data_IF_805120380339
#
_entry.id   IF_805120380339
#
_cell.length_a   1.000
_cell.length_b   1.000
_cell.length_c   1.000
_cell.angle_alpha   90.00
_cell.angle_beta   90.00
_cell.angle_gamma   90.00
#
_symmetry.space_group_name_H-M   'P 1'
#
loop_
_entity.id
_entity.type
_entity.pdbx_description
1 polymer ?
#
# COMPACT_ATOMS: atom_id res chain seq x y z
N UNK A 1 -18.76 16.39 -6.00
CA UNK A 1 -19.40 15.36 -5.03
C UNK A 1 -18.54 14.73 -4.06
N UNK A 2 -18.63 15.40 -2.72
CA UNK A 2 -18.13 15.29 -1.36
C UNK A 2 -18.59 13.78 -0.91
N UNK A 3 -17.40 13.04 -1.12
CA UNK A 3 -18.14 11.74 -0.01
C UNK A 3 -18.33 12.36 1.54
N UNK A 4 -19.41 12.57 1.96
CA UNK A 4 -20.06 12.63 3.44
C UNK A 4 -19.23 11.05 3.51
N UNK A 5 -18.41 11.49 5.19
CA UNK A 5 -17.88 10.58 5.65
C UNK A 5 -19.14 9.78 6.73
N UNK A 6 -20.28 8.71 5.70
CA UNK A 6 -21.07 8.37 6.32
C UNK A 6 -20.54 7.28 7.49
N UNK A 7 -20.64 7.21 8.56
CA UNK A 7 -20.06 6.09 9.62
C UNK A 7 -20.64 4.67 8.87
N UNK A 8 -20.27 4.00 8.10
CA UNK A 8 -20.63 2.67 8.13
C UNK A 8 -20.09 1.63 9.34
N UNK A 9 -20.51 1.17 9.33
CA UNK A 9 -20.45 0.35 10.29
C UNK A 9 -18.98 -0.76 9.64
N UNK A 10 -17.85 -0.35 10.06
CA UNK A 10 -16.85 -1.02 10.01
C UNK A 10 -16.43 -2.35 9.72
N UNK A 11 -17.02 -3.08 8.97
CA UNK A 11 -16.57 -4.66 9.48
C UNK A 11 -15.12 -5.24 10.23
N UNK A 12 -14.10 -4.10 9.41
CA UNK A 12 -12.66 -4.47 10.11
C UNK A 12 -12.91 -3.89 11.43
N UNK A 13 -13.41 -3.92 12.07
CA UNK A 13 -13.89 -3.96 14.30
C UNK A 13 -14.33 -4.81 14.13
N UNK A 14 -15.20 -5.28 14.16
CA UNK A 14 -15.45 -7.17 13.91
C UNK A 14 -16.85 -7.24 13.02
N UNK A 15 -15.63 -8.38 12.64
CA UNK A 15 -16.72 -8.86 11.65
C UNK A 15 -17.68 -9.79 11.97
N UNK A 16 -17.32 -10.40 13.20
CA UNK A 16 -18.53 -10.99 13.66
C UNK A 16 -19.97 -10.38 14.32
N UNK A 17 -19.76 -9.00 14.89
CA UNK A 17 -20.80 -8.65 14.58
C UNK A 17 -21.40 -7.57 13.83
N UNK A 18 -20.82 -7.40 12.80
CA UNK A 18 -20.77 -7.21 11.28
C UNK A 18 -22.27 -8.36 11.11
N UNK A 19 -21.67 -9.45 10.95
CA UNK A 19 -22.30 -10.44 10.29
C UNK A 19 -23.72 -10.74 10.97
N UNK A 20 -23.45 -10.63 12.49
CA UNK A 20 -25.15 -10.64 13.10
C UNK A 20 -26.23 -9.13 13.36
N UNK A 21 -25.31 -8.31 12.95
CA UNK A 21 -26.26 -6.99 12.64
C UNK A 21 -27.09 -7.36 11.47
N UNK A 22 -26.25 -7.63 10.11
CA UNK A 22 -26.80 -8.31 8.58
C UNK A 22 -27.55 -9.30 8.86
N UNK A 23 -27.47 -10.45 9.71
CA UNK A 23 -28.27 -11.44 9.73
C UNK A 23 -29.61 -11.15 10.40
N UNK A 24 -29.84 -10.90 11.45
CA UNK A 24 -30.95 -9.94 12.08
C UNK A 24 -31.40 -8.74 10.86
N UNK A 25 -31.07 -8.44 9.78
CA UNK A 25 -31.97 -7.52 9.08
C UNK A 25 -32.52 -6.20 9.75
N UNK A 26 -31.43 -5.86 10.89
CA UNK A 26 -31.94 -4.63 11.38
C UNK A 26 -31.51 -3.34 10.81
N UNK A 27 -29.92 -3.57 9.62
CA UNK A 27 -29.58 -2.71 8.97
C UNK A 27 -29.57 -3.02 7.78
N UNK A 28 -29.52 -2.88 6.59
CA UNK A 28 -29.38 -2.81 4.84
C UNK A 28 -27.93 -3.02 4.31
N UNK A 29 -27.17 -3.84 4.93
CA UNK A 29 -25.47 -4.29 4.79
C UNK A 29 -25.27 -4.71 4.00
N UNK A 30 -23.96 -4.68 2.95
CA UNK A 30 -23.48 -4.75 1.95
C UNK A 30 -22.98 -6.23 2.57
N UNK A 31 -22.34 -7.13 1.37
CA UNK A 31 -22.23 -8.65 1.47
C UNK A 31 -20.55 -8.16 2.04
N UNK A 32 -20.01 -9.00 2.77
CA UNK A 32 -18.42 -9.14 3.25
C UNK A 32 -17.68 -9.11 1.94
N UNK A 33 -18.29 -9.68 1.01
CA UNK A 33 -17.48 -9.64 -0.16
C UNK A 33 -17.69 -8.81 -1.00
N UNK A 34 -18.67 -7.51 -1.22
CA UNK A 34 -18.74 -6.67 -1.81
C UNK A 34 -17.76 -5.64 -0.89
N UNK A 35 -17.84 -5.77 0.05
CA UNK A 35 -16.79 -4.99 1.17
C UNK A 35 -15.41 -5.18 0.70
N UNK A 36 -15.16 -6.45 0.57
CA UNK A 36 -13.85 -6.54 -0.16
C UNK A 36 -13.46 -5.96 -1.19
N UNK A 37 -14.36 -6.45 -2.00
CA UNK A 37 -14.19 -5.95 -3.16
C UNK A 37 -13.91 -3.94 -3.28
N UNK A 38 -14.87 -3.60 -2.56
CA UNK A 38 -14.17 -2.16 -2.48
C UNK A 38 -13.09 -1.69 -2.03
N UNK A 39 -12.43 -2.48 -0.75
CA UNK A 39 -11.36 -2.50 0.09
C UNK A 39 -10.30 -2.76 -0.66
N UNK A 40 -10.54 -3.62 -1.66
CA UNK A 40 -9.38 -3.96 -2.67
C UNK A 40 -9.77 -2.94 -4.31
N UNK A 41 -10.36 -2.01 -3.81
CA UNK A 41 -10.53 -1.30 -5.15
C UNK A 41 -9.59 -0.26 -5.39
N UNK A 42 -8.77 0.34 -4.57
CA UNK A 42 -7.06 0.88 -4.16
C UNK A 42 -6.27 -0.52 -3.96
N UNK A 43 -5.20 -1.06 -4.81
CA UNK A 43 -4.37 -1.52 -4.46
C UNK A 43 -2.87 -0.88 -4.14
N UNK A 44 -2.51 -1.09 -3.28
CA UNK A 44 -0.98 -0.54 -2.22
C UNK A 44 -0.11 -0.83 -2.81
N UNK A 45 0.48 -0.07 -4.24
CA UNK A 45 1.66 0.10 -4.32
C UNK A 45 2.83 0.01 -3.87
N UNK A 46 4.12 -0.48 -3.90
CA UNK A 46 5.18 0.02 -3.23
C UNK A 46 6.10 1.24 -4.14
N UNK A 47 6.51 2.05 -2.68
CA UNK A 47 7.04 3.47 -2.90
C UNK A 47 5.98 4.36 -2.96
N UNK A 48 6.03 5.58 -3.62
CA UNK A 48 5.37 7.12 -3.12
C UNK A 48 4.31 6.80 -4.32
N UNK A 49 2.94 6.54 -3.69
CA UNK A 49 1.91 6.38 -4.43
C UNK A 49 0.95 7.49 -4.62
N UNK A 50 0.60 8.20 -6.29
CA UNK A 50 0.18 9.24 -6.74
C UNK A 50 -1.19 9.47 -5.89
N UNK A 51 -2.01 8.48 -5.79
CA UNK A 51 -3.31 8.64 -5.69
C UNK A 51 -3.72 9.21 -4.43
N UNK A 52 -2.39 8.54 -3.55
CA UNK A 52 -2.58 8.99 -1.78
C UNK A 52 -2.03 10.28 -2.12
N UNK A 53 -1.08 10.74 -2.96
CA UNK A 53 -0.46 12.23 -2.76
C UNK A 53 -1.79 13.05 -2.96
N UNK A 54 -2.50 12.77 -3.79
CA UNK A 54 -3.84 13.41 -4.80
C UNK A 54 -4.73 13.59 -3.17
N UNK A 55 -5.07 12.59 -3.11
CA UNK A 55 -5.98 12.51 -1.46
C UNK A 55 -5.50 13.42 -0.75
N UNK A 56 -4.10 13.31 -0.15
CA UNK A 56 -3.14 14.25 0.80
C UNK A 56 -3.69 15.61 0.22
N UNK A 57 -3.49 15.97 -1.06
CA UNK A 57 -3.56 17.51 -1.37
C UNK A 57 -5.54 17.70 -1.22
N UNK A 58 -6.10 16.90 -1.86
CA UNK A 58 -7.26 17.46 -1.47
C UNK A 58 -7.47 17.24 -0.32
N UNK A 59 -7.56 16.87 1.06
CA UNK A 59 -7.65 16.75 2.01
C UNK A 59 -7.08 18.06 3.18
N UNK A 60 -5.84 18.75 2.22
CA UNK A 60 -4.97 19.69 2.81
C UNK A 60 -5.43 21.20 1.99
N UNK A 61 -6.45 21.49 1.13
CA UNK A 61 -7.20 22.07 1.00
C UNK A 61 -8.18 22.66 1.87
N UNK A 62 -8.72 22.03 2.70
CA UNK A 62 -9.41 22.36 3.44
C UNK A 62 -9.07 22.97 5.13
N UNK A 63 -7.47 22.73 5.02
CA UNK A 63 -6.95 23.47 6.12
C UNK A 63 -6.39 24.65 6.10
N UNK A 64 -6.20 25.40 7.00
CA UNK A 64 -5.70 26.83 7.35
C UNK A 64 -4.80 26.79 8.35
N UNK A 65 -3.56 27.73 7.97
CA UNK A 65 -2.72 28.28 8.42
C UNK A 65 -1.99 27.46 8.98
N UNK A 66 -1.86 26.87 10.48
CA UNK A 66 -1.19 26.33 11.47
C UNK A 66 -1.79 24.88 11.07
N UNK A 67 -2.81 24.60 10.73
CA UNK A 67 -3.39 22.98 10.15
C UNK A 67 -2.61 22.39 9.39
N UNK A 68 -1.64 23.12 8.63
CA UNK A 68 -1.00 22.67 7.50
C UNK A 68 -0.06 21.78 7.74
N UNK A 69 0.57 22.66 9.41
CA UNK A 69 1.88 21.75 9.76
C UNK A 69 1.71 20.22 9.96
N UNK A 70 2.14 19.18 9.55
CA UNK A 70 2.28 17.76 9.74
C UNK A 70 4.09 17.35 10.09
N UNK A 71 4.13 16.15 10.70
CA UNK A 71 5.08 15.52 11.34
C UNK A 71 5.40 14.28 9.54
N UNK A 72 6.30 14.42 9.03
CA UNK A 72 6.94 13.08 8.47
C UNK A 72 7.92 12.06 9.64
N UNK A 73 7.16 10.86 9.84
CA UNK A 73 8.04 9.98 10.55
C UNK A 73 7.85 8.45 9.47
N UNK A 74 9.20 7.80 10.01
CA UNK A 74 9.66 6.50 9.14
C UNK A 74 9.78 5.43 10.50
N UNK A 75 9.09 4.40 9.89
CA UNK A 75 9.37 3.38 10.72
C UNK A 75 10.16 2.26 9.82
N UNK A 76 10.01 1.09 10.44
CA UNK A 76 10.51 0.00 10.39
C UNK A 76 10.20 -1.52 10.99
N UNK A 77 9.17 -2.10 9.89
CA UNK A 77 8.41 -2.74 10.53
C UNK A 77 9.30 -4.47 9.97
N UNK A 78 9.24 -5.13 10.64
CA UNK A 78 9.84 -6.99 10.15
C UNK A 78 8.77 -7.30 9.16
N UNK A 79 8.63 -7.99 7.87
CA UNK A 79 8.01 -8.90 7.63
C UNK A 79 8.22 -10.16 7.13
N UNK A 80 7.72 -11.23 7.05
CA UNK A 80 7.90 -12.44 6.70
C UNK A 80 8.75 -12.58 5.11
N UNK A 81 10.10 -12.91 5.39
CA UNK A 81 9.94 -13.20 4.00
C UNK A 81 9.12 -14.61 3.22
N UNK A 82 8.47 -14.25 2.09
CA UNK A 82 7.90 -15.14 1.50
C UNK A 82 7.34 -14.96 -0.14
N UNK A 83 6.98 -15.31 -0.85
CA UNK A 83 6.78 -15.17 -2.09
C UNK A 83 5.31 -16.09 -2.53
N UNK A 84 4.79 -14.78 -2.28
CA UNK A 84 2.94 -15.13 -2.79
C UNK A 84 2.71 -14.79 -4.17
N UNK A 85 1.77 -16.33 -4.34
CA UNK A 85 1.47 -16.21 -5.53
C UNK A 85 -0.03 -15.12 -5.80
N UNK A 86 -0.10 -14.04 -6.66
CA UNK A 86 -1.70 -13.87 -6.56
C UNK A 86 -2.49 -14.02 -8.02
N UNK A 87 -3.47 -15.28 -7.19
CA UNK A 87 -4.28 -15.84 -8.37
C UNK A 87 -5.03 -15.49 -9.61
N UNK A 88 -5.31 -13.96 -9.31
CA UNK A 88 -6.21 -12.99 -9.58
C UNK A 88 -5.85 -12.09 -10.23
N UNK A 89 -4.15 -11.44 -10.48
CA UNK A 89 -3.05 -10.94 -11.14
C UNK A 89 -2.19 -11.82 -12.10
N UNK A 90 -2.18 -13.17 -11.50
CA UNK A 90 -1.30 -14.47 -12.11
C UNK A 90 0.10 -13.79 -11.64
N UNK A 91 0.66 -12.94 -10.75
CA UNK A 91 1.24 -12.28 -10.53
C UNK A 91 2.26 -13.07 -9.57
N UNK A 92 3.68 -13.59 -9.42
CA UNK A 92 4.10 -13.96 -8.37
C UNK A 92 4.88 -12.52 -7.60
N UNK A 93 4.06 -12.48 -6.34
CA UNK A 93 4.11 -10.91 -5.46
C UNK A 93 5.36 -11.26 -4.44
N UNK A 94 6.42 -10.96 -4.51
CA UNK A 94 7.47 -11.19 -3.31
C UNK A 94 8.29 -9.66 -3.52
N UNK A 95 8.56 -9.42 -1.78
CA UNK A 95 9.39 -8.25 -1.33
C UNK A 95 10.77 -8.32 -1.38
N UNK A 96 11.37 -8.05 -2.75
CA UNK A 96 12.32 -8.18 -2.89
C UNK A 96 13.31 -6.49 -3.03
N UNK A 97 14.33 -6.51 -1.70
CA UNK A 97 15.41 -5.19 -1.52
C UNK A 97 16.08 -4.79 -3.01
N UNK A 98 15.69 -3.60 -3.21
CA UNK A 98 16.43 -3.18 -4.24
C UNK A 98 17.53 -2.68 -3.99
N UNK A 99 18.27 -2.29 -3.14
CA UNK A 99 19.32 -1.56 -2.18
C UNK A 99 19.52 -0.07 -3.28
N UNK A 100 21.02 -0.18 -3.32
CA UNK A 100 21.49 1.20 -4.02
C UNK A 100 21.24 2.06 -5.31
N UNK A 101 20.50 2.91 -5.54
CA UNK A 101 19.61 3.60 -6.49
C UNK A 101 20.66 4.10 -7.95
N UNK A 102 21.94 4.48 -7.34
CA UNK A 102 23.23 4.67 -8.20
C UNK A 102 23.97 3.34 -8.95
N UNK A 103 23.51 1.96 -8.52
CA UNK A 103 23.13 0.40 -9.39
C UNK A 103 22.00 0.49 -10.62
N UNK A 104 20.85 1.19 -9.54
CA UNK A 104 19.57 0.66 -10.47
C UNK A 104 18.73 1.80 -11.36
N UNK A 105 19.95 3.16 -11.35
CA UNK A 105 19.92 3.33 -12.91
C UNK A 105 19.99 3.31 -13.79
N UNK A 106 20.65 2.09 -14.21
CA UNK A 106 21.16 1.37 -15.38
C UNK A 106 19.98 0.75 -15.88
N UNK A 107 18.94 0.41 -14.47
CA UNK A 107 17.92 -0.81 -15.02
C UNK A 107 16.91 -0.27 -16.05
N UNK A 108 16.48 1.25 -15.61
CA UNK A 108 15.53 2.22 -16.75
C UNK A 108 15.59 2.28 -18.24
N UNK A 109 16.64 2.05 -19.06
CA UNK A 109 16.97 1.71 -20.34
C UNK A 109 16.36 0.61 -21.60
N UNK A 110 15.88 -0.84 -20.68
CA UNK A 110 15.64 -1.75 -21.23
C UNK A 110 14.68 -2.21 -21.65
N UNK A 111 13.51 -1.22 -22.11
CA UNK A 111 11.86 -1.49 -22.47
C UNK A 111 11.65 -2.43 -23.96
N UNK A 112 12.56 -3.02 -23.92
CA UNK A 112 12.85 -3.37 -26.09
C UNK A 112 12.63 -4.84 -26.16
N UNK A 113 12.94 -5.85 -25.34
CA UNK A 113 13.10 -7.04 -25.60
C UNK A 113 11.83 -8.77 -24.82
N UNK A 114 10.89 -7.80 -25.52
CA UNK A 114 9.70 -8.46 -24.61
C UNK A 114 9.62 -10.33 -24.65
N UNK A 115 10.34 -11.03 -25.46
CA UNK A 115 10.51 -12.46 -25.40
C UNK A 115 11.15 -13.44 -24.90
N UNK A 116 12.78 -12.33 -24.72
CA UNK A 116 13.99 -13.40 -24.01
C UNK A 116 14.04 -12.21 -22.42
N UNK A 117 12.73 -11.69 -22.38
CA UNK A 117 13.09 -10.94 -20.99
C UNK A 117 12.19 -12.04 -19.90
N UNK A 118 11.67 -13.06 -20.26
CA UNK A 118 10.91 -13.69 -19.49
C UNK A 118 12.21 -14.92 -18.67
N UNK A 119 12.81 -15.28 -19.37
CA UNK A 119 14.31 -16.02 -18.95
C UNK A 119 15.34 -15.21 -18.35
N UNK A 120 15.52 -14.52 -18.90
CA UNK A 120 16.70 -13.21 -18.65
C UNK A 120 16.16 -12.74 -17.16
N UNK A 121 15.34 -12.08 -16.62
CA UNK A 121 14.43 -12.01 -15.85
C UNK A 121 14.77 -13.32 -14.19
N UNK A 122 14.20 -14.29 -14.86
CA UNK A 122 14.14 -15.16 -14.50
C UNK A 122 15.34 -16.17 -13.79
N UNK A 123 16.17 -15.93 -15.01
CA UNK A 123 17.78 -15.85 -14.46
C UNK A 123 18.83 -14.76 -13.77
N UNK A 124 18.34 -13.19 -13.95
CA UNK A 124 18.77 -12.47 -12.89
C UNK A 124 18.49 -11.74 -11.58
N UNK A 125 17.21 -12.81 -11.45
CA UNK A 125 16.27 -12.55 -10.26
C UNK A 125 16.85 -13.94 -9.40
N UNK A 126 17.34 -14.90 -9.93
CA UNK A 126 18.10 -15.77 -8.98
C UNK A 126 19.64 -15.45 -8.91
N UNK A 127 20.13 -14.22 -9.46
CA UNK A 127 21.60 -14.00 -9.35
C UNK A 127 22.09 -13.30 -8.39
N UNK A 128 20.90 -12.35 -7.24
CA UNK A 128 21.57 -11.69 -6.03
C UNK A 128 20.69 -10.71 -5.70
N UNK A 129 19.48 -11.06 -5.60
CA UNK A 129 18.28 -10.13 -5.29
C UNK A 129 17.77 -10.78 -3.89
N UNK A 130 18.28 -10.47 -2.66
CA UNK A 130 18.05 -10.66 -0.58
C UNK A 130 16.41 -10.65 -1.02
N UNK A 131 15.20 -11.82 -0.47
CA UNK A 131 14.38 -11.60 -0.09
C UNK A 131 14.25 -10.20 1.30
N UNK A 132 13.26 -9.21 0.86
CA UNK A 132 13.08 -8.33 2.04
C UNK A 132 13.01 -8.73 3.54
N UNK A 133 13.54 -8.37 4.52
CA UNK A 133 12.98 -9.10 5.49
C UNK A 133 12.47 -7.83 6.59
N UNK A 134 12.40 -6.67 6.12
CA UNK A 134 11.63 -5.83 6.83
C UNK A 134 11.09 -4.35 5.71
N UNK A 135 10.33 -3.64 6.03
CA UNK A 135 9.17 -2.55 5.39
C UNK A 135 9.55 -1.25 6.43
N UNK A 136 10.20 -0.52 5.28
CA UNK A 136 10.11 0.79 5.94
C UNK A 136 9.23 1.80 5.43
N UNK A 137 8.29 2.49 6.32
CA UNK A 137 6.92 2.97 5.94
C UNK A 137 7.08 4.12 6.21
N UNK A 138 6.56 5.30 5.54
CA UNK A 138 6.56 6.75 5.39
C UNK A 138 5.00 6.76 5.81
N UNK A 139 5.12 7.80 7.27
CA UNK A 139 4.20 8.06 7.83
C UNK A 139 3.74 9.83 7.81
N UNK A 140 2.45 10.18 7.47
CA UNK A 140 2.26 11.41 7.61
C UNK A 140 1.25 11.74 8.71
N UNK A 141 1.53 12.61 9.74
CA UNK A 141 0.66 13.25 10.86
C UNK A 141 0.89 14.62 10.95
N UNK A 142 -0.59 15.13 10.82
CA UNK A 142 -0.77 16.39 11.40
C UNK A 142 -0.34 16.90 12.64
N UNK A 143 -0.15 17.87 13.05
CA UNK A 143 0.21 18.34 14.38
C UNK A 143 -0.46 19.24 14.48
N UNK A 144 -1.46 20.01 14.63
CA UNK A 144 -2.84 21.03 14.98
C UNK A 144 -4.18 20.33 13.83
N UNK A 145 -4.14 19.03 13.34
CA UNK A 145 -5.27 18.73 12.51
C UNK A 145 -5.09 17.27 12.44
N UNK A 146 -6.51 16.24 12.68
CA UNK A 146 -6.44 15.11 12.35
C UNK A 146 -5.78 14.17 11.41
N UNK A 147 -5.31 14.87 10.74
CA UNK A 147 -5.06 14.31 9.00
C UNK A 147 -3.73 13.49 9.65
N UNK A 148 -3.83 12.13 9.34
CA UNK A 148 -3.02 11.18 9.05
C UNK A 148 -2.88 9.73 7.56
N UNK A 149 -1.68 9.84 7.02
CA UNK A 149 -1.62 9.06 5.69
C UNK A 149 -0.11 8.38 5.87
N UNK A 150 -0.42 6.80 5.26
CA UNK A 150 0.77 6.45 5.21
C UNK A 150 1.24 6.89 3.83
N UNK A 151 2.42 7.25 3.63
CA UNK A 151 2.54 8.00 2.34
C UNK A 151 3.19 6.72 1.15
N UNK A 152 4.35 6.02 1.55
CA UNK A 152 4.73 5.25 1.06
C UNK A 152 5.24 3.82 1.97
N UNK A 153 5.41 2.75 1.07
CA UNK A 153 5.99 1.52 2.07
C UNK A 153 7.31 1.56 0.99
N UNK A 154 8.85 0.79 1.51
CA UNK A 154 9.36 0.31 0.91
C UNK A 154 9.94 -0.77 1.45
N UNK A 155 10.49 -2.02 0.70
CA UNK A 155 10.81 -3.17 1.01
C UNK A 155 12.31 -3.20 1.01
N UNK A 156 12.78 -3.52 2.47
CA UNK A 156 14.51 -3.51 2.86
C UNK A 156 14.64 -4.47 3.71
N UNK A 157 16.47 -5.12 3.51
CA UNK A 157 16.63 -6.25 4.20
C UNK A 157 17.23 -6.15 6.04
N UNK A 158 17.02 -4.58 6.18
CA UNK A 158 17.41 -4.06 7.39
C UNK A 158 17.90 -2.82 7.29
N UNK A 159 17.87 -2.20 8.36
CA UNK A 159 18.35 -1.09 9.21
C UNK A 159 19.83 -0.41 8.07
N UNK A 160 19.81 0.06 7.10
CA UNK A 160 20.89 1.30 6.78
C UNK A 160 21.83 1.54 7.29
#
# INVERSE_FOLDING_TARGET
MGATKKHFFNPMKSASAYNELRSAKILKFPSLRTLRDYKNAIKPCVGFNPAIIDDLRNETLNLIGYQKYFCLSFDEIKIQEDLVFDKYTDELIGYVDLGDPSINSTFSYSSVLFHTQVYFFILKCTFSYSSATHALIYHIRGKASDLKFILAYFATKGIT
#
